data_IF_825113033024
#
_entry.id   IF_825113033024
#
_cell.length_a   1.000
_cell.length_b   1.000
_cell.length_c   1.000
_cell.angle_alpha   90.00
_cell.angle_beta   90.00
_cell.angle_gamma   90.00
#
_symmetry.space_group_name_H-M   'P 1'
#
loop_
_entity.id
_entity.type
_entity.pdbx_description
1 polymer ?
#
# COMPACT_ATOMS: atom_id res chain seq x y z
N UNK A 1 -61.99 33.94 -32.00
CA UNK A 1 -61.39 34.12 -30.86
C UNK A 1 -62.07 33.50 -29.99
N UNK A 2 -60.88 32.31 -29.53
CA UNK A 2 -59.80 32.41 -29.02
C UNK A 2 -59.81 30.48 -28.65
N UNK A 3 -59.08 30.03 -29.86
CA UNK A 3 -58.15 28.41 -29.49
C UNK A 3 -57.10 28.66 -29.19
N UNK A 4 -56.87 28.01 -28.22
CA UNK A 4 -55.50 28.03 -27.90
C UNK A 4 -55.23 28.28 -26.24
N UNK A 5 -55.21 27.21 -25.13
CA UNK A 5 -54.96 27.38 -23.86
C UNK A 5 -54.87 26.62 -23.07
N UNK A 6 -55.22 25.05 -23.46
CA UNK A 6 -55.25 24.09 -22.31
C UNK A 6 -54.92 22.88 -23.10
N UNK A 7 -53.24 22.45 -23.64
CA UNK A 7 -53.08 21.02 -24.17
C UNK A 7 -51.81 21.35 -23.80
N UNK A 8 -51.10 21.48 -22.20
CA UNK A 8 -49.95 21.90 -22.05
C UNK A 8 -49.68 21.39 -20.28
N UNK A 9 -50.49 20.48 -19.82
CA UNK A 9 -50.33 20.26 -18.54
C UNK A 9 -51.28 18.28 -18.39
N UNK A 10 -49.90 17.81 -18.79
CA UNK A 10 -50.95 16.38 -18.96
C UNK A 10 -49.94 15.22 -19.64
N UNK A 11 -48.78 15.73 -19.98
CA UNK A 11 -47.23 15.38 -21.01
C UNK A 11 -46.42 15.71 -20.07
N UNK A 12 -46.39 15.31 -18.93
CA UNK A 12 -44.78 15.34 -17.89
C UNK A 12 -45.43 14.13 -16.81
N UNK A 13 -45.47 13.19 -17.63
CA UNK A 13 -45.23 11.73 -16.94
C UNK A 13 -44.49 11.20 -18.03
N UNK A 14 -43.21 11.30 -18.07
CA UNK A 14 -42.51 11.03 -17.21
C UNK A 14 -41.70 9.77 -18.34
N UNK A 15 -41.01 10.05 -18.89
CA UNK A 15 -40.33 9.35 -19.42
C UNK A 15 -39.09 9.12 -18.98
N UNK A 16 -39.37 8.62 -17.46
CA UNK A 16 -38.34 7.59 -16.88
C UNK A 16 -38.22 6.10 -17.23
N UNK A 17 -37.70 6.33 -18.84
CA UNK A 17 -37.55 4.65 -18.76
C UNK A 17 -36.20 4.69 -18.22
N UNK A 18 -36.32 3.65 -17.30
CA UNK A 18 -35.27 2.95 -16.25
C UNK A 18 -33.85 2.76 -17.11
N UNK A 19 -32.92 4.08 -17.02
CA UNK A 19 -31.93 3.94 -17.73
C UNK A 19 -31.25 2.74 -17.38
N UNK A 20 -31.27 1.56 -18.57
CA UNK A 20 -30.59 -0.26 -17.63
C UNK A 20 -29.06 0.24 -16.91
N UNK A 21 -29.26 0.28 -15.77
CA UNK A 21 -28.38 0.50 -14.74
C UNK A 21 -27.10 -0.45 -15.45
N UNK A 22 -26.09 0.32 -16.03
CA UNK A 22 -24.83 -0.41 -16.70
C UNK A 22 -24.26 -1.10 -15.42
N UNK A 23 -24.72 -2.54 -15.48
CA UNK A 23 -23.81 -3.94 -15.11
C UNK A 23 -22.84 -3.92 -15.66
N UNK A 24 -21.62 -3.46 -15.06
CA UNK A 24 -20.32 -4.13 -15.31
C UNK A 24 -20.35 -5.38 -14.91
N UNK A 25 -20.31 -5.67 -16.63
CA UNK A 25 -20.24 -7.32 -16.25
C UNK A 25 -18.93 -7.32 -16.85
N UNK A 26 -17.80 -8.19 -15.19
CA UNK A 26 -16.57 -8.69 -15.42
C UNK A 26 -16.70 -9.71 -16.81
N UNK A 27 -15.91 -9.31 -17.50
CA UNK A 27 -15.23 -10.48 -18.36
C UNK A 27 -13.98 -11.38 -17.45
N UNK A 28 -14.55 -12.55 -17.53
CA UNK A 28 -13.61 -13.35 -16.97
C UNK A 28 -12.82 -14.34 -18.41
N UNK A 29 -11.58 -14.06 -18.00
CA UNK A 29 -10.71 -15.14 -18.89
C UNK A 29 -10.08 -16.17 -18.22
N UNK A 30 -9.96 -17.42 -18.11
CA UNK A 30 -9.05 -18.05 -16.96
C UNK A 30 -7.96 -18.65 -17.92
N UNK A 31 -6.73 -18.20 -17.20
CA UNK A 31 -5.13 -18.66 -18.04
C UNK A 31 -5.02 -20.20 -16.63
N UNK A 32 -4.69 -21.21 -17.38
CA UNK A 32 -3.95 -23.00 -16.77
C UNK A 32 -3.09 -23.29 -17.28
N UNK A 33 -2.28 -23.89 -16.95
CA UNK A 33 -1.07 -24.81 -17.09
C UNK A 33 -1.23 -25.31 -18.89
N UNK A 34 -3.00 -25.56 -19.17
CA UNK A 34 -2.65 -25.76 -20.88
C UNK A 34 -2.15 -24.17 -21.61
N UNK A 35 -2.16 -23.13 -20.79
CA UNK A 35 -2.28 -21.81 -21.47
C UNK A 35 -0.62 -21.79 -21.63
N UNK A 36 -0.05 -22.59 -20.83
CA UNK A 36 1.71 -21.85 -20.46
C UNK A 36 2.32 -21.64 -19.30
N UNK A 37 1.21 -21.53 -18.02
CA UNK A 37 1.14 -21.37 -16.85
C UNK A 37 2.10 -22.53 -16.48
N UNK A 38 3.47 -21.90 -15.69
CA UNK A 38 4.44 -23.32 -14.88
C UNK A 38 3.60 -23.97 -14.08
N UNK A 39 2.29 -23.12 -12.95
CA UNK A 39 1.41 -23.90 -12.21
C UNK A 39 0.48 -22.91 -11.69
N UNK A 40 -0.76 -23.50 -11.60
CA UNK A 40 -1.83 -22.92 -11.02
C UNK A 40 -1.60 -21.46 -9.67
N UNK A 41 -1.31 -22.40 -8.64
CA UNK A 41 -1.07 -21.32 -7.73
C UNK A 41 -0.07 -20.15 -7.38
N UNK A 42 -0.55 -18.94 -7.78
CA UNK A 42 0.07 -17.88 -7.54
C UNK A 42 0.50 -17.43 -6.66
N UNK A 43 1.29 -16.91 -5.88
CA UNK A 43 1.84 -16.31 -4.77
C UNK A 43 1.90 -14.91 -5.01
N UNK A 44 2.55 -13.97 -6.15
CA UNK A 44 3.15 -12.71 -6.66
C UNK A 44 2.39 -12.41 -8.04
N UNK A 45 2.25 -11.27 -7.82
CA UNK A 45 2.02 -11.06 -9.37
C UNK A 45 2.65 -9.40 -9.44
N UNK A 46 3.19 -8.71 -10.44
CA UNK A 46 3.83 -7.41 -10.55
C UNK A 46 3.22 -7.00 -12.41
N UNK A 47 3.52 -5.82 -12.42
CA UNK A 47 3.24 -5.52 -13.92
C UNK A 47 4.62 -4.72 -14.12
N UNK A 48 5.43 -5.05 -15.30
CA UNK A 48 6.78 -4.23 -15.51
C UNK A 48 6.62 -3.19 -16.47
N UNK A 49 7.34 -1.61 -16.46
CA UNK A 49 6.75 -0.95 -17.38
C UNK A 49 7.11 -0.59 -18.64
N UNK A 50 7.08 -2.12 -19.61
CA UNK A 50 6.37 -2.94 -20.40
C UNK A 50 4.87 -3.28 -20.52
N UNK A 51 4.66 -3.26 -19.85
CA UNK A 51 2.89 -3.26 -19.44
C UNK A 51 2.85 -5.57 -19.62
N UNK A 52 3.84 -6.03 -19.08
CA UNK A 52 3.85 -7.45 -19.16
C UNK A 52 3.42 -7.96 -17.74
N UNK A 53 2.93 -8.53 -17.63
CA UNK A 53 2.90 -9.05 -15.87
C UNK A 53 3.54 -10.22 -15.81
N UNK A 54 4.34 -10.51 -14.61
CA UNK A 54 5.06 -11.24 -13.67
C UNK A 54 4.29 -11.67 -12.65
N UNK A 55 4.18 -13.21 -13.08
CA UNK A 55 3.52 -14.23 -11.61
C UNK A 55 4.81 -14.74 -11.24
N UNK A 56 4.94 -14.93 -10.15
CA UNK A 56 5.45 -16.21 -8.97
C UNK A 56 4.57 -17.06 -8.47
N UNK A 57 5.07 -17.72 -8.76
CA UNK A 57 4.46 -19.54 -8.63
C UNK A 57 4.93 -20.25 -8.11
N UNK A 58 4.27 -21.27 -7.89
CA UNK A 58 4.94 -22.88 -7.07
C UNK A 58 5.97 -23.25 -8.29
N UNK A 59 5.56 -23.15 -9.56
CA UNK A 59 6.46 -23.72 -10.45
C UNK A 59 7.36 -22.57 -10.84
N UNK A 60 7.35 -21.92 -10.62
CA UNK A 60 9.23 -21.04 -10.94
C UNK A 60 8.31 -19.79 -11.63
N UNK A 61 8.76 -18.32 -11.79
CA UNK A 61 8.27 -17.24 -12.32
C UNK A 61 7.77 -17.02 -13.65
N UNK A 62 7.06 -16.21 -14.05
CA UNK A 62 6.31 -16.49 -15.65
C UNK A 62 6.02 -15.38 -15.48
N UNK A 63 6.66 -14.97 -16.89
CA UNK A 63 6.05 -13.78 -17.94
C UNK A 63 4.73 -13.66 -18.63
N UNK A 64 4.29 -12.76 -19.12
CA UNK A 64 2.83 -13.02 -19.82
C UNK A 64 3.13 -11.36 -20.43
N UNK A 65 3.12 -11.56 -21.90
CA UNK A 65 3.16 -10.39 -22.55
C UNK A 65 1.44 -10.00 -23.36
N UNK A 66 0.40 -10.68 -23.05
CA UNK A 66 -0.87 -10.84 -23.51
C UNK A 66 -1.00 -11.62 -24.39
N UNK A 67 -0.23 -12.40 -24.70
CA UNK A 67 -0.62 -13.42 -25.60
C UNK A 67 0.22 -15.10 -25.14
N UNK A 68 1.22 -15.24 -24.76
CA UNK A 68 1.92 -16.26 -24.16
C UNK A 68 3.20 -16.38 -23.01
N UNK A 69 3.25 -17.14 -22.64
CA UNK A 69 3.66 -17.31 -21.39
C UNK A 69 5.18 -17.92 -21.29
N UNK A 70 6.06 -17.00 -21.01
CA UNK A 70 7.47 -17.02 -20.65
C UNK A 70 8.07 -17.38 -19.52
N UNK A 71 8.53 -18.91 -19.09
CA UNK A 71 9.07 -19.48 -18.04
C UNK A 71 10.25 -19.34 -17.51
N UNK A 72 10.96 -19.36 -16.23
CA UNK A 72 12.17 -18.94 -15.66
C UNK A 72 11.54 -20.03 -14.22
N UNK A 73 12.22 -21.68 -14.40
CA UNK A 73 12.69 -22.33 -13.55
C UNK A 73 14.28 -22.85 -13.13
N UNK A 74 14.24 -23.92 -12.23
CA UNK A 74 15.62 -24.51 -12.22
C UNK A 74 16.24 -24.52 -12.94
N UNK A 75 15.93 -24.81 -14.46
CA UNK A 75 16.43 -25.19 -15.86
C UNK A 75 16.99 -24.10 -16.30
N UNK A 76 16.43 -23.19 -16.01
CA UNK A 76 16.82 -21.46 -16.40
C UNK A 76 17.40 -21.19 -15.27
N UNK A 77 17.97 -21.37 -14.33
CA UNK A 77 18.70 -21.33 -13.06
C UNK A 77 18.07 -20.66 -12.16
N UNK A 78 17.23 -20.46 -11.87
CA UNK A 78 16.13 -19.99 -10.42
C UNK A 78 16.78 -20.99 -9.69
N UNK A 79 17.14 -20.79 -8.08
CA UNK A 79 17.57 -21.46 -7.04
C UNK A 79 16.65 -22.35 -6.04
N UNK A 80 15.67 -22.10 -6.58
CA UNK A 80 14.36 -22.25 -5.80
C UNK A 80 12.90 -22.34 -7.14
N UNK A 81 11.92 -23.39 -6.98
CA UNK A 81 10.82 -22.49 -8.29
C UNK A 81 9.42 -22.14 -7.26
N UNK A 82 9.65 -22.32 -6.16
CA UNK A 82 8.68 -21.70 -5.34
C UNK A 82 8.97 -20.05 -4.82
N UNK A 83 8.35 -19.36 -6.26
CA UNK A 83 8.56 -17.35 -5.88
C UNK A 83 7.28 -16.90 -5.55
N UNK A 84 7.75 -16.51 -4.09
CA UNK A 84 6.48 -16.04 -3.23
C UNK A 84 6.90 -14.30 -2.78
N UNK A 85 7.55 -13.91 -3.62
CA UNK A 85 7.36 -12.45 -3.98
C UNK A 85 8.07 -12.21 -5.28
N UNK A 86 7.57 -10.89 -5.96
CA UNK A 86 7.86 -10.18 -6.97
C UNK A 86 7.67 -8.63 -7.07
N UNK A 87 8.99 -8.02 -7.99
CA UNK A 87 9.30 -6.53 -7.95
C UNK A 87 9.63 -6.33 -9.33
N UNK A 88 8.70 -5.31 -9.84
CA UNK A 88 9.66 -5.15 -10.89
C UNK A 88 10.24 -3.54 -11.00
N UNK A 89 11.55 -3.23 -11.34
CA UNK A 89 12.32 -2.41 -10.89
C UNK A 89 12.21 -1.48 -12.31
N UNK A 90 12.88 0.02 -12.15
CA UNK A 90 12.71 1.05 -13.39
C UNK A 90 13.61 0.86 -14.35
N UNK A 91 14.55 0.12 -13.88
CA UNK A 91 15.73 -0.58 -15.05
C UNK A 91 15.62 -1.54 -15.70
N UNK A 92 14.40 -2.47 -15.28
CA UNK A 92 13.91 -4.02 -16.00
C UNK A 92 14.29 -4.83 -15.54
N UNK A 93 15.03 -4.91 -14.40
CA UNK A 93 15.09 -5.96 -13.62
C UNK A 93 13.92 -6.22 -13.02
N UNK A 94 13.50 -7.66 -12.54
CA UNK A 94 12.95 -8.25 -12.00
C UNK A 94 13.40 -8.69 -10.84
N UNK A 95 12.97 -8.16 -9.75
CA UNK A 95 13.10 -9.25 -8.29
C UNK A 95 12.46 -9.66 -7.52
N UNK A 96 13.22 -11.14 -7.30
CA UNK A 96 11.96 -12.59 -6.97
C UNK A 96 12.20 -12.88 -5.91
N UNK A 97 11.97 -13.06 -5.22
CA UNK A 97 11.99 -13.62 -3.59
C UNK A 97 11.48 -15.74 -3.79
N UNK A 98 12.86 -16.31 -3.30
CA UNK A 98 11.48 -17.96 -3.01
C UNK A 98 11.22 -17.95 -1.51
N UNK A 99 10.99 -19.15 -1.59
CA UNK A 99 10.42 -19.74 -0.29
C UNK A 99 11.66 -20.55 0.32
N UNK A 100 12.55 -21.11 -0.27
CA UNK A 100 13.75 -21.78 0.14
C UNK A 100 15.45 -21.66 -0.03
N UNK A 101 14.79 -20.77 -1.35
CA UNK A 101 16.30 -20.12 -2.55
C UNK A 101 16.51 -18.64 -2.52
N UNK A 102 16.21 -18.06 -1.36
CA UNK A 102 16.49 -16.70 -1.11
C UNK A 102 15.97 -15.56 -2.19
N UNK A 103 17.11 -14.76 -2.71
CA UNK A 103 16.63 -13.66 -3.53
C UNK A 103 17.43 -13.84 -4.85
N UNK A 104 16.88 -13.57 -5.84
CA UNK A 104 17.12 -14.12 -7.22
C UNK A 104 16.73 -12.50 -7.95
N UNK A 105 17.39 -11.89 -9.57
CA UNK A 105 16.38 -11.65 -10.52
C UNK A 105 16.85 -12.13 -12.17
N UNK A 106 15.75 -11.30 -12.34
CA UNK A 106 15.57 -11.48 -14.16
C UNK A 106 16.32 -10.12 -14.80
N UNK A 107 17.11 -9.94 -15.82
CA UNK A 107 17.15 -8.52 -16.45
C UNK A 107 17.69 -9.14 -17.53
N UNK A 108 16.82 -8.71 -18.82
CA UNK A 108 17.50 -9.29 -20.17
C UNK A 108 17.19 -10.56 -20.37
N UNK A 109 16.49 -11.56 -19.59
CA UNK A 109 16.26 -12.96 -19.96
C UNK A 109 17.26 -13.40 -19.28
N UNK A 110 18.27 -13.24 -18.66
CA UNK A 110 19.18 -13.56 -18.09
C UNK A 110 18.43 -13.94 -16.66
N UNK A 111 18.54 -14.80 -15.62
CA UNK A 111 18.74 -15.40 -14.27
C UNK A 111 20.18 -15.04 -13.64
N UNK A 112 19.97 -14.33 -12.54
CA UNK A 112 20.77 -13.74 -11.44
C UNK A 112 20.89 -14.23 -10.20
N UNK A 113 21.89 -14.40 -9.02
CA UNK A 113 20.96 -15.02 -7.64
C UNK A 113 22.20 -13.77 -7.43
N UNK A 114 21.23 -13.27 -5.75
CA UNK A 114 22.21 -12.48 -5.09
C UNK A 114 22.72 -13.29 -3.91
N UNK A 115 24.22 -13.07 -3.80
CA UNK A 115 24.93 -13.47 -2.90
C UNK A 115 24.78 -12.69 -1.43
N UNK A 116 23.85 -13.98 -0.38
CA UNK A 116 23.63 -12.90 0.86
C UNK A 116 24.83 -13.25 2.37
N UNK A 117 25.57 -13.05 2.07
CA UNK A 117 26.88 -13.46 3.27
C UNK A 117 25.96 -13.40 4.73
N UNK A 118 26.08 -14.86 5.70
CA UNK A 118 25.87 -14.48 6.73
C UNK A 118 24.71 -14.57 6.97
N UNK A 119 24.11 -15.04 6.04
CA UNK A 119 22.46 -15.70 5.90
C UNK A 119 22.57 -17.19 5.46
N UNK A 120 20.89 -18.03 6.48
CA UNK A 120 21.30 -19.26 6.02
C UNK A 120 20.49 -19.55 4.96
N UNK A 121 21.24 -20.76 3.90
CA UNK A 121 20.95 -20.94 2.80
C UNK A 121 19.74 -20.89 2.02
N UNK A 122 18.79 -21.32 3.14
CA UNK A 122 17.01 -21.90 3.25
C UNK A 122 16.40 -20.35 3.60
N UNK A 123 16.80 -19.62 2.97
CA UNK A 123 16.47 -18.16 3.17
C UNK A 123 14.85 -17.72 2.41
N UNK A 124 13.89 -17.51 3.68
CA UNK A 124 12.87 -17.46 2.92
C UNK A 124 12.38 -16.43 2.58
N UNK A 125 12.56 -15.33 1.38
CA UNK A 125 12.12 -14.28 0.72
C UNK A 125 10.68 -13.80 0.50
N UNK A 126 9.89 -13.28 1.90
CA UNK A 126 8.02 -13.09 1.55
C UNK A 126 8.10 -12.22 0.87
N UNK A 127 8.71 -11.18 0.91
CA UNK A 127 8.29 -9.84 0.38
C UNK A 127 9.15 -8.70 -0.19
N UNK A 128 8.97 -8.68 -1.31
CA UNK A 128 10.39 -7.68 -1.96
C UNK A 128 9.93 -6.21 -1.98
N UNK A 129 9.92 -5.03 -1.33
CA UNK A 129 9.90 -3.62 -1.82
C UNK A 129 10.89 -3.07 -2.77
N UNK A 130 11.29 -2.51 -3.49
CA UNK A 130 12.25 -1.69 -4.21
C UNK A 130 12.13 -0.40 -3.37
N UNK A 131 12.63 0.19 -2.79
CA UNK A 131 12.90 1.59 -2.42
C UNK A 131 13.93 2.22 -2.96
N UNK A 132 14.25 3.69 -2.71
CA UNK A 132 14.53 4.64 -3.49
C UNK A 132 16.16 4.42 -3.83
N UNK A 133 16.74 4.95 -4.77
CA UNK A 133 18.37 4.33 -5.41
C UNK A 133 18.22 3.46 -5.22
N UNK A 134 17.47 2.25 -5.97
CA UNK A 134 18.01 1.04 -6.30
C UNK A 134 18.11 -0.13 -5.05
N UNK A 135 17.60 0.62 -3.58
CA UNK A 135 17.47 -0.16 -2.54
C UNK A 135 16.40 -0.98 -3.02
N UNK A 136 16.70 -2.68 -2.70
CA UNK A 136 16.06 -3.29 -2.57
C UNK A 136 15.69 -4.29 -1.15
N UNK A 137 14.55 -3.82 -0.38
CA UNK A 137 13.98 -4.52 0.77
C UNK A 137 13.62 -5.29 0.77
N UNK A 138 14.19 -6.68 1.57
CA UNK A 138 13.50 -8.24 1.80
C UNK A 138 13.18 -8.18 2.73
N UNK A 139 11.41 -8.96 3.03
CA UNK A 139 10.71 -9.24 4.40
C UNK A 139 11.00 -10.58 4.35
N UNK A 140 12.19 -11.33 5.51
CA UNK A 140 12.36 -12.83 5.46
C UNK A 140 11.75 -13.26 6.89
N UNK A 141 11.54 -14.78 6.49
CA UNK A 141 10.77 -15.77 7.71
C UNK A 141 12.30 -15.65 8.71
N UNK A 142 12.31 -15.44 9.52
CA UNK A 142 13.51 -15.43 10.93
C UNK A 142 14.58 -14.96 10.55
N UNK A 143 15.10 -14.13 9.58
CA UNK A 143 16.57 -13.62 9.31
C UNK A 143 16.19 -12.40 9.07
N UNK A 144 15.20 -11.32 9.85
CA UNK A 144 15.02 -10.19 9.80
C UNK A 144 14.47 -9.28 8.47
N UNK A 145 14.85 -8.31 8.21
CA UNK A 145 14.33 -7.34 7.34
C UNK A 145 15.76 -7.42 6.65
N UNK A 146 16.43 -7.81 5.55
CA UNK A 146 17.03 -7.11 4.48
C UNK A 146 17.07 -6.12 3.64
N UNK A 147 18.20 -5.07 3.69
CA UNK A 147 18.57 -4.11 2.97
C UNK A 147 20.04 -4.70 1.94
N UNK A 148 19.49 -4.38 0.66
CA UNK A 148 20.52 -4.93 -0.30
C UNK A 148 20.57 -4.03 -1.51
N UNK A 149 21.93 -3.75 -1.80
CA UNK A 149 21.97 -3.63 -2.99
C UNK A 149 22.97 -4.26 -3.98
N UNK A 150 22.31 -5.07 -4.98
CA UNK A 150 22.87 -6.44 -5.60
C UNK A 150 22.99 -5.54 -6.79
N UNK A 151 24.61 -5.82 -7.58
CA UNK A 151 24.66 -5.70 -8.81
C UNK A 151 25.26 -7.17 -9.52
N UNK A 152 25.77 -7.23 -10.51
CA UNK A 152 26.13 -8.17 -10.92
C UNK A 152 27.41 -8.60 -10.69
N UNK A 153 27.95 -8.33 -10.05
CA UNK A 153 29.35 -8.47 -9.14
C UNK A 153 29.77 -8.06 -8.00
N UNK A 154 28.80 -6.90 -7.10
CA UNK A 154 28.43 -6.38 -5.88
C UNK A 154 27.34 -7.12 -5.04
N UNK A 155 27.38 -7.23 -3.88
CA UNK A 155 26.24 -7.12 -3.26
C UNK A 155 26.32 -6.48 -1.51
N UNK A 156 25.78 -5.27 -1.61
CA UNK A 156 25.69 -4.84 -0.36
C UNK A 156 24.90 -5.40 0.57
N UNK A 157 24.95 -5.92 1.54
CA UNK A 157 24.12 -6.26 2.29
C UNK A 157 23.75 -5.88 3.76
N UNK A 158 22.65 -4.93 4.23
CA UNK A 158 22.87 -5.26 5.58
C UNK A 158 21.90 -5.68 6.17
N UNK A 159 21.75 -6.38 6.95
CA UNK A 159 20.66 -6.74 7.98
C UNK A 159 20.28 -6.21 9.49
N UNK A 160 18.40 -6.20 9.24
CA UNK A 160 17.97 -5.69 10.44
C UNK A 160 17.16 -6.75 10.96
N UNK A 161 17.54 -7.02 12.33
CA UNK A 161 16.83 -7.59 13.12
C UNK A 161 16.77 -7.27 14.92
N UNK A 162 16.03 -8.14 14.99
CA UNK A 162 15.84 -8.02 17.17
C UNK A 162 17.10 -7.35 17.23
N UNK A 163 18.04 -7.78 17.35
CA UNK A 163 19.56 -6.81 17.70
C UNK A 163 19.93 -5.57 17.18
N UNK A 164 19.32 -5.44 15.84
CA UNK A 164 19.18 -4.36 15.81
C UNK A 164 18.37 -3.15 15.99
N UNK A 165 16.93 -3.85 16.84
CA UNK A 165 15.76 -3.06 16.81
C UNK A 165 14.40 -3.44 16.72
N UNK A 166 14.40 -4.33 15.69
CA UNK A 166 13.09 -5.08 15.56
C UNK A 166 12.27 -5.41 16.28
N UNK A 167 11.08 -5.71 16.29
CA UNK A 167 10.09 -6.37 17.07
C UNK A 167 10.54 -7.76 17.36
N UNK A 168 10.85 -8.06 16.23
CA UNK A 168 10.97 -9.84 15.59
C UNK A 168 12.25 -9.46 14.06
N UNK A 169 12.11 -10.93 14.42
CA UNK A 169 13.11 -11.50 12.94
C UNK A 169 12.11 -11.97 12.05
N UNK A 170 10.99 -12.04 12.37
CA UNK A 170 10.01 -13.07 11.67
C UNK A 170 8.82 -11.63 10.79
N UNK A 171 9.99 -11.28 9.63
CA UNK A 171 9.01 -9.98 8.96
C UNK A 171 8.26 -10.08 8.06
N UNK A 172 6.85 -10.05 8.23
CA UNK A 172 4.97 -10.41 7.26
C UNK A 172 5.64 -9.65 6.06
N UNK A 173 5.29 -8.44 6.48
CA UNK A 173 4.96 -7.57 5.23
C UNK A 173 6.28 -6.33 4.92
N UNK A 174 6.08 -5.58 4.35
CA UNK A 174 6.99 -4.51 4.18
C UNK A 174 6.32 -3.67 3.15
N UNK A 175 6.20 -2.35 3.33
CA UNK A 175 5.73 -0.98 2.27
C UNK A 175 5.73 0.26 2.63
N UNK A 176 5.59 0.90 1.67
CA UNK A 176 6.10 2.65 1.79
C UNK A 176 4.87 3.21 3.07
N UNK A 177 5.43 3.50 3.64
CA UNK A 177 4.96 4.76 4.86
C UNK A 177 4.72 6.32 4.36
N UNK A 178 4.52 6.80 4.90
CA UNK A 178 4.17 8.37 4.64
C UNK A 178 5.85 9.06 4.37
N UNK A 179 6.23 10.27 4.10
CA UNK A 179 6.93 10.94 4.17
C UNK A 179 8.77 10.55 4.02
N UNK A 180 8.84 9.25 3.11
CA UNK A 180 9.62 8.59 3.14
C UNK A 180 10.22 7.47 4.20
N UNK A 181 8.92 7.15 4.48
CA UNK A 181 9.41 5.71 5.65
C UNK A 181 9.35 4.52 4.91
N UNK A 182 9.56 3.52 5.17
CA UNK A 182 9.28 1.94 4.87
C UNK A 182 8.90 1.47 6.49
N UNK A 183 7.76 1.22 6.76
CA UNK A 183 7.16 0.36 7.51
C UNK A 183 6.92 -1.15 7.32
N UNK A 184 6.89 -1.78 8.66
CA UNK A 184 7.87 -2.64 8.60
C UNK A 184 6.91 -4.10 10.09
N UNK A 185 6.29 -4.64 8.94
CA UNK A 185 5.25 -5.50 9.93
C UNK A 185 5.86 -6.85 10.32
N UNK A 186 5.91 -6.90 11.49
CA UNK A 186 6.30 -8.46 12.33
C UNK A 186 5.38 -9.20 12.79
N UNK A 187 5.83 -10.08 13.63
CA UNK A 187 4.94 -11.20 14.13
C UNK A 187 4.73 -10.67 15.92
N UNK A 188 5.50 -9.43 16.24
CA UNK A 188 5.43 -9.04 17.48
C UNK A 188 5.81 -7.01 17.49
N UNK A 189 4.92 -6.80 16.00
CA UNK A 189 4.57 -5.56 16.06
C UNK A 189 5.06 -4.56 15.09
N UNK A 190 5.02 -3.58 14.46
CA UNK A 190 5.46 -2.51 13.14
C UNK A 190 6.32 -1.94 13.81
N UNK A 191 7.32 -1.45 12.86
CA UNK A 191 8.26 -0.40 13.40
C UNK A 191 8.31 -0.06 12.21
N UNK A 192 8.87 1.76 11.84
CA UNK A 192 8.92 2.37 10.97
C UNK A 192 10.17 2.88 10.48
N UNK A 193 10.96 3.12 9.83
CA UNK A 193 12.15 2.93 8.96
C UNK A 193 12.22 4.08 8.15
N UNK A 194 13.34 4.85 8.13
CA UNK A 194 13.40 5.75 6.81
C UNK A 194 13.99 5.14 5.81
N UNK A 195 13.40 5.15 4.75
CA UNK A 195 13.80 4.20 3.34
C UNK A 195 14.63 4.54 2.94
N UNK A 196 15.56 5.28 2.89
CA UNK A 196 16.86 5.79 2.12
C UNK A 196 17.84 5.40 2.94
N UNK A 197 18.01 5.33 4.58
CA UNK A 197 19.11 5.42 5.44
C UNK A 197 18.83 3.54 6.29
N UNK A 198 17.84 3.37 6.45
CA UNK A 198 17.08 2.06 7.08
C UNK A 198 17.49 2.13 8.51
N UNK A 199 17.51 3.41 9.28
CA UNK A 199 17.65 3.82 10.58
C UNK A 199 16.28 3.59 10.49
N UNK A 200 16.19 2.74 12.46
CA UNK A 200 14.97 2.89 12.98
C UNK A 200 14.20 4.50 13.56
N UNK A 201 13.36 4.58 13.17
CA UNK A 201 12.32 6.06 13.35
C UNK A 201 11.30 5.64 14.79
N UNK A 202 11.95 6.06 15.86
CA UNK A 202 11.20 5.50 17.23
C UNK A 202 9.99 6.36 17.32
N UNK A 203 10.11 7.89 16.79
CA UNK A 203 9.12 8.55 17.28
C UNK A 203 7.75 8.45 16.74
N UNK A 204 7.61 7.84 15.01
CA UNK A 204 6.91 7.63 14.70
C UNK A 204 6.17 6.20 14.89
N UNK A 205 6.65 5.52 15.42
CA UNK A 205 6.96 4.16 16.31
C UNK A 205 6.11 4.35 17.04
N UNK A 206 6.30 5.38 18.06
CA UNK A 206 5.97 5.55 19.60
C UNK A 206 4.14 6.01 19.17
N UNK A 207 4.46 6.77 18.09
CA UNK A 207 3.06 7.28 17.82
C UNK A 207 1.79 6.67 17.19
N UNK A 208 2.06 5.64 17.04
CA UNK A 208 1.06 3.92 16.71
C UNK A 208 0.53 3.85 18.00
N UNK A 209 -0.71 3.24 17.35
CA UNK A 209 -1.45 2.68 18.75
C UNK A 209 -0.70 1.52 19.38
N UNK A 210 -0.88 0.66 20.95
CA UNK A 210 -0.09 0.42 21.25
C UNK A 210 -0.67 -1.32 20.93
N UNK A 211 -1.42 -1.28 20.62
CA UNK A 211 -1.84 -2.81 19.70
C UNK A 211 -0.96 -3.44 18.45
N UNK A 212 -0.43 -1.70 18.05
CA UNK A 212 0.58 -2.40 16.40
C UNK A 212 1.92 -1.92 17.22
N UNK A 213 2.07 -1.55 18.17
CA UNK A 213 3.61 -1.86 18.77
C UNK A 213 3.88 -2.59 19.28
N UNK A 214 3.14 -3.89 19.59
CA UNK A 214 3.48 -5.36 20.59
C UNK A 214 2.71 -6.28 19.65
N UNK A 215 1.53 -6.26 18.82
CA UNK A 215 0.78 -7.05 18.21
C UNK A 215 1.70 -7.50 16.61
N UNK A 216 0.85 -8.54 16.33
CA UNK A 216 1.46 -9.33 15.51
C UNK A 216 0.41 -8.49 14.17
N UNK A 217 1.35 -8.19 13.43
CA UNK A 217 1.05 -6.92 12.02
C UNK A 217 1.11 -8.13 10.49
N UNK A 218 0.10 -8.65 10.03
CA UNK A 218 0.32 -9.48 9.07
C UNK A 218 0.62 -8.67 7.63
N UNK A 219 0.10 -7.68 7.44
CA UNK A 219 0.16 -6.42 6.23
C UNK A 219 -0.49 -5.49 6.16
N UNK A 220 -0.35 -4.80 5.63
CA UNK A 220 -1.12 -3.35 5.16
C UNK A 220 -0.93 -2.76 3.95
N UNK A 221 -2.39 -1.96 3.63
CA UNK A 221 -2.74 -1.62 2.59
C UNK A 221 -3.06 -0.25 2.68
N UNK A 222 -1.72 0.66 2.00
CA UNK A 222 -1.93 2.25 2.31
C UNK A 222 -3.31 2.99 0.59
N UNK A 223 -4.17 3.71 1.62
CA UNK A 223 -5.23 4.33 0.48
C UNK A 223 -4.61 5.55 0.86
N UNK A 224 -3.87 6.56 1.66
CA UNK A 224 -2.90 8.20 1.32
C UNK A 224 -2.34 7.99 2.19
N UNK A 225 -1.32 9.08 1.89
CA UNK A 225 -0.18 9.62 3.13
C UNK A 225 -0.81 9.35 4.69
N UNK A 226 -2.40 9.72 5.13
CA UNK A 226 -3.15 9.62 6.16
C UNK A 226 -3.67 8.65 6.02
N UNK A 227 -4.58 7.70 5.48
CA UNK A 227 -4.99 6.34 6.22
C UNK A 227 -4.45 4.67 4.76
N UNK A 228 -4.48 3.82 5.95
CA UNK A 228 -4.10 2.91 5.48
C UNK A 228 -5.17 1.87 6.65
N UNK A 229 -5.13 0.77 5.44
CA UNK A 229 -5.55 -0.75 6.60
C UNK A 229 -4.56 -1.66 6.54
N UNK A 230 -4.96 -1.98 7.87
CA UNK A 230 -3.48 -2.94 8.53
C UNK A 230 -4.55 -4.37 9.18
N UNK A 231 -4.03 -5.34 8.89
CA UNK A 231 -4.76 -6.50 8.96
C UNK A 231 -3.32 -7.22 9.90
N UNK A 232 -3.95 -7.47 11.51
CA UNK A 232 -3.58 -8.36 12.36
C UNK A 232 -4.00 -9.25 12.31
N UNK A 233 -3.37 -10.22 13.39
CA UNK A 233 -4.30 -11.39 13.68
C UNK A 233 -5.15 -11.24 14.59
N UNK A 234 -5.63 -10.14 15.55
CA UNK A 234 -6.95 -9.98 15.94
C UNK A 234 -7.65 -9.37 15.28
N UNK A 235 -7.96 -9.01 14.23
CA UNK A 235 -8.55 -8.54 13.41
C UNK A 235 -8.02 -7.09 12.57
N UNK A 236 -8.95 -6.36 11.73
CA UNK A 236 -8.74 -5.54 10.57
C UNK A 236 -9.14 -3.71 11.43
N UNK A 237 -7.75 -3.27 11.41
CA UNK A 237 -7.99 -1.54 11.99
C UNK A 237 -7.44 -0.66 10.70
N UNK A 238 -8.41 0.11 11.32
CA UNK A 238 -8.62 1.15 9.97
C UNK A 238 -7.19 2.48 10.65
N UNK A 239 -6.26 3.07 10.45
CA UNK A 239 -5.21 3.87 10.77
C UNK A 239 -5.25 5.59 9.63
N UNK A 240 -5.90 5.97 10.25
CA UNK A 240 -6.01 7.72 9.73
C UNK A 240 -5.10 8.79 11.01
N UNK A 241 -4.08 9.54 9.54
CA UNK A 241 -3.54 10.25 10.45
C UNK A 241 -4.33 11.96 10.33
N UNK A 242 -4.30 12.75 11.04
CA UNK A 242 -5.20 13.74 11.29
C UNK A 242 -4.23 14.96 10.98
N UNK A 243 -4.19 15.82 10.02
CA UNK A 243 -3.79 17.31 10.83
C UNK A 243 -5.11 17.62 12.39
N UNK A 244 -4.47 17.63 13.53
CA UNK A 244 -4.79 18.43 14.58
C UNK A 244 -4.97 19.81 13.57
N UNK A 245 -6.12 20.23 12.73
CA UNK A 245 -6.72 21.08 12.57
C UNK A 245 -7.65 21.71 13.76
N UNK A 246 -7.14 22.90 14.28
CA UNK A 246 -7.60 23.41 15.52
C UNK A 246 -8.75 23.37 15.80
N UNK A 247 -9.56 22.02 16.57
CA UNK A 247 -10.56 22.68 17.09
C UNK A 247 -10.56 23.63 17.70
N UNK A 248 -10.86 24.40 17.07
CA UNK A 248 -11.58 25.92 18.22
C UNK A 248 -12.78 25.01 19.29
N UNK A 249 -12.35 25.29 20.29
CA UNK A 249 -13.08 25.48 21.48
C UNK A 249 -14.93 25.70 21.50
N UNK A 250 -15.59 24.97 20.82
CA UNK A 250 -16.85 25.19 21.04
C UNK A 250 -17.51 25.28 22.74
N UNK A 251 -17.29 26.19 23.38
CA UNK A 251 -17.65 26.02 24.67
C UNK A 251 -18.82 25.91 24.70
N UNK A 252 -19.72 25.53 25.57
CA UNK A 252 -21.23 24.99 25.65
C UNK A 252 -22.19 26.04 25.88
N UNK A 253 -23.14 26.60 25.38
CA UNK A 253 -24.31 27.30 25.47
C UNK A 253 -25.69 26.67 24.90
N UNK A 254 -26.84 26.09 25.25
CA UNK A 254 -27.43 26.35 25.60
C UNK A 254 -28.51 26.09 24.53
N UNK A 255 -29.97 25.01 25.04
CA UNK A 255 -30.95 24.92 24.04
C UNK A 255 -31.96 26.28 23.87
N UNK A 256 -32.15 26.35 22.73
CA UNK A 256 -33.92 27.43 22.84
C UNK A 256 -33.99 27.03 21.56
N UNK A 257 -35.35 27.10 21.67
CA UNK A 257 -36.69 26.42 20.50
C UNK A 257 -36.91 27.18 18.84
N UNK A 258 -37.56 26.62 18.14
CA UNK A 258 -37.12 27.12 16.41
C UNK A 258 -38.34 28.84 16.00
N UNK A 259 -38.25 29.36 15.57
CA UNK A 259 -38.36 30.21 15.31
C UNK A 259 -39.97 31.09 15.30
N UNK A 260 -40.38 31.64 15.34
CA UNK A 260 -41.74 32.45 14.96
C UNK A 260 -41.44 33.83 14.56
N UNK A 261 -42.38 34.19 13.33
CA UNK A 261 -42.50 35.74 12.88
C UNK A 261 -42.50 36.59 13.70
N UNK A 262 -41.94 38.35 13.41
CA UNK A 262 -43.07 39.08 13.85
C UNK A 262 -41.85 40.23 13.66
N UNK A 263 -42.24 41.31 12.63
CA UNK A 263 -42.49 42.95 12.82
C UNK A 263 -41.59 44.01 13.30
N UNK A 264 -40.81 44.86 12.67
CA UNK A 264 -40.73 46.26 12.36
C UNK A 264 -40.70 46.93 13.98
N UNK A 265 -39.31 47.62 13.80
CA UNK A 265 -39.41 49.67 14.29
C UNK A 265 -37.49 49.92 14.28
N UNK A 266 -36.87 50.37 13.47
CA UNK A 266 -36.89 51.94 13.64
C UNK A 266 -35.98 52.34 14.41
N UNK A 267 -34.89 53.04 14.09
CA UNK A 267 -34.26 54.44 14.50
C UNK A 267 -32.78 54.20 15.74
N UNK A 268 -32.01 55.02 15.97
CA UNK A 268 -30.98 55.86 15.18
C UNK A 268 -29.69 55.68 16.51
N UNK A 269 -28.71 55.93 16.25
CA UNK A 269 -27.21 55.57 16.74
C UNK A 269 -27.31 57.18 17.46
N UNK A 270 -25.74 56.44 18.27
CA UNK A 270 -24.41 57.32 18.52
C UNK A 270 -23.73 56.78 19.31
N UNK A 271 -22.29 56.71 19.35
CA UNK A 271 -21.29 57.65 18.99
C UNK A 271 -19.68 57.51 19.66
N UNK A 272 -18.86 56.85 19.04
CA UNK A 272 -17.70 56.82 19.53
C UNK A 272 -16.98 57.56 20.60
N UNK A 273 -15.97 56.80 21.54
CA UNK A 273 -14.76 57.70 22.12
C UNK A 273 -13.81 57.15 22.00
N UNK A 274 -12.48 57.90 22.64
CA UNK A 274 -11.42 57.25 21.96
C UNK A 274 -10.62 56.75 22.87
N UNK A 275 -9.48 56.27 22.56
CA UNK A 275 -8.49 55.49 23.68
C UNK A 275 -7.89 56.48 24.44
N UNK A 276 -7.67 56.33 26.41
CA UNK A 276 -6.21 56.90 26.80
C UNK A 276 -4.87 56.37 25.82
N UNK A 277 -3.73 57.53 26.28
CA UNK A 277 -2.85 57.44 25.89
C UNK A 277 -1.94 56.13 27.29
N UNK A 278 -0.41 55.71 26.48
CA UNK A 278 0.20 55.01 27.27
C UNK A 278 0.89 55.88 27.69
N UNK A 279 1.56 55.11 29.00
CA UNK A 279 3.44 54.87 29.48
C UNK A 279 3.84 53.70 29.41
#
# INVERSE_FOLDING_TARGET
MVRRLLKTLGLWFGLLGALPGMTQTLALREYTIANGLPQSVIYAICQDGTGRLWAGTQGGLCVFDGQQFRVYDGRQGLADNHVRAVAAAPDGTIWLGHEYGGVAWVRQGKVGRCHLPGMAPTLHARRIWLGPGGVVWVATEGQGLLRLRCGPRDTTLTRLGRTQGLPSDNVRFVAPGPAGQLWVATDAGLSVLDAATGHLLDAPRRALPPVLQVGSVNSFFRVSDTLFWVATTNGLLRLSGGHRGACAASAPKRACAPPTCGEFCKTVPAGCGPPPPRA
#
